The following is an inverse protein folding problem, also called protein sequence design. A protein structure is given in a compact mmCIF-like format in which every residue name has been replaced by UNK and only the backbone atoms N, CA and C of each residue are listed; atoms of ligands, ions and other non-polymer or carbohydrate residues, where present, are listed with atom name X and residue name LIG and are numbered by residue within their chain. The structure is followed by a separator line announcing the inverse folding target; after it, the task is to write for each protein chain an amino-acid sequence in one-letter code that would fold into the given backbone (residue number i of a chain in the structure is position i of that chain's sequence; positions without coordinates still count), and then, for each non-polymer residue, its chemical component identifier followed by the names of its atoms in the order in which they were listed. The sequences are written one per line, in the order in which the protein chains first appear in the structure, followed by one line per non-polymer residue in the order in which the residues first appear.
data_IF_446125248579
#
_entry.id   IF_446125248579
#
_cell.length_a   1.000
_cell.length_b   1.000
_cell.length_c   1.000
_cell.angle_alpha   90.00
_cell.angle_beta   90.00
_cell.angle_gamma   90.00
#
_symmetry.space_group_name_H-M   'P 1'
#
loop_
_entity.id
_entity.type
_entity.pdbx_description
1 polymer ?
#
# COMPACT_ATOMS: atom_id res chain seq x y z
N UNK A 1 5.75 15.56 -27.95
CA UNK A 1 4.90 14.42 -28.46
C UNK A 1 4.94 12.81 -28.18
N UNK A 2 5.76 12.58 -28.07
CA UNK A 2 6.41 10.63 -28.22
C UNK A 2 5.87 10.77 -26.65
N UNK A 3 6.55 11.36 -25.88
CA UNK A 3 6.22 11.25 -24.19
C UNK A 3 4.99 11.39 -24.17
N UNK A 4 4.30 11.91 -24.04
CA UNK A 4 2.31 12.21 -23.89
C UNK A 4 2.04 11.15 -24.47
N UNK A 5 2.19 10.32 -25.58
CA UNK A 5 1.55 9.01 -25.72
C UNK A 5 2.30 7.97 -24.82
N UNK A 6 3.29 8.28 -24.62
CA UNK A 6 3.54 6.83 -23.39
C UNK A 6 3.08 7.22 -22.02
N UNK A 7 3.23 8.22 -21.55
CA UNK A 7 2.92 8.44 -20.66
C UNK A 7 0.96 7.95 -20.28
N UNK A 8 0.19 8.38 -21.46
CA UNK A 8 -1.59 7.92 -21.62
C UNK A 8 -0.78 6.53 -21.63
N UNK A 9 -0.16 5.86 -22.29
CA UNK A 9 -0.34 4.45 -22.45
C UNK A 9 -0.14 3.82 -20.77
N UNK A 10 1.08 3.98 -20.17
CA UNK A 10 1.33 4.15 -18.92
C UNK A 10 0.11 4.07 -18.07
N UNK A 11 -0.75 5.17 -17.90
CA UNK A 11 -1.66 5.51 -17.15
C UNK A 11 -2.74 4.58 -17.49
N UNK A 12 -3.25 4.39 -18.59
CA UNK A 12 -4.33 3.55 -18.90
C UNK A 12 -3.91 2.08 -18.56
N UNK A 13 -2.81 1.20 -18.88
CA UNK A 13 -2.05 -0.03 -18.48
C UNK A 13 -2.76 -0.57 -16.95
N UNK A 14 -2.13 1.10 -16.07
CA UNK A 14 -2.26 0.24 -14.80
C UNK A 14 -3.66 0.19 -13.79
N UNK A 15 -4.21 1.50 -14.92
CA UNK A 15 -5.82 1.38 -14.53
C UNK A 15 -6.33 0.19 -14.81
N UNK A 16 -6.28 0.00 -15.89
CA UNK A 16 -6.55 -1.41 -16.62
C UNK A 16 -6.48 -2.44 -15.60
N UNK A 17 -5.09 -2.66 -14.77
CA UNK A 17 -4.89 -3.46 -14.07
C UNK A 17 -5.68 -3.41 -12.96
N UNK A 18 -5.86 -2.69 -12.39
CA UNK A 18 -7.08 -2.56 -11.21
C UNK A 18 -7.87 -2.73 -11.16
N UNK A 19 -8.73 -2.30 -12.87
CA UNK A 19 -10.20 -2.83 -12.92
C UNK A 19 -10.06 -3.98 -13.55
N UNK A 20 -9.37 -5.00 -13.77
CA UNK A 20 -9.46 -6.34 -13.87
C UNK A 20 -9.37 -7.18 -12.88
N UNK A 21 -8.25 -6.79 -11.93
CA UNK A 21 -7.92 -7.59 -10.96
C UNK A 21 -9.01 -7.77 -9.67
N UNK A 22 -9.34 -6.66 -9.82
CA UNK A 22 -11.02 -6.62 -8.89
C UNK A 22 -10.59 -6.94 -7.74
N UNK A 23 -9.63 -6.41 -6.64
CA UNK A 23 -8.89 -6.61 -5.37
C UNK A 23 -9.67 -5.38 -4.53
N UNK A 24 -10.64 -6.37 -3.87
CA UNK A 24 -12.02 -5.85 -2.61
C UNK A 24 -11.03 -5.28 -1.65
N UNK A 25 -10.05 -6.26 -1.43
CA UNK A 25 -9.04 -6.23 -0.35
C UNK A 25 -8.19 -5.01 -0.10
N UNK A 26 -7.81 -4.65 -1.46
CA UNK A 26 -6.88 -3.24 -1.50
C UNK A 26 -7.29 -2.08 -1.20
N UNK A 27 -8.49 -1.56 0.16
CA UNK A 27 -8.63 -0.14 0.50
C UNK A 27 -7.64 0.64 0.73
N UNK A 28 -6.23 0.50 1.01
CA UNK A 28 -5.60 1.27 1.42
C UNK A 28 -4.59 1.16 -0.50
N UNK A 29 -4.06 0.30 -0.84
CA UNK A 29 -2.70 0.13 -1.89
C UNK A 29 -3.60 0.15 -2.90
N UNK A 30 -4.62 1.00 -3.48
CA UNK A 30 -5.36 0.93 -4.74
C UNK A 30 -5.34 2.51 -5.30
N UNK A 31 -6.39 2.02 -6.56
CA UNK A 31 -5.66 3.21 -7.68
C UNK A 31 -5.82 4.62 -7.42
N UNK A 32 -6.48 4.86 -6.15
CA UNK A 32 -6.92 6.45 -5.57
C UNK A 32 -5.28 6.44 -5.03
N UNK A 33 -4.92 5.51 -4.25
CA UNK A 33 -3.26 5.77 -3.41
C UNK A 33 -1.91 6.05 -4.84
N UNK A 34 -2.44 4.92 -5.96
CA UNK A 34 -1.18 5.58 -6.43
C UNK A 34 -1.53 6.64 -7.82
N UNK A 35 -2.56 7.42 -8.31
CA UNK A 35 -3.06 8.38 -8.57
C UNK A 35 -2.12 9.83 -7.77
N UNK A 36 -2.65 9.41 -6.27
CA UNK A 36 -2.19 10.34 -5.60
C UNK A 36 -0.64 10.26 -5.52
N UNK A 37 -0.17 8.79 -5.03
CA UNK A 37 1.75 8.87 -5.23
C UNK A 37 1.92 9.80 -6.87
N UNK A 38 1.65 9.76 -7.83
CA UNK A 38 2.05 10.09 -9.06
C UNK A 38 1.69 11.42 -9.28
N UNK A 39 0.38 12.34 -8.49
CA UNK A 39 0.37 13.67 -8.07
C UNK A 39 1.42 14.33 -7.10
N UNK A 40 2.05 13.81 -6.61
CA UNK A 40 2.95 13.66 -5.61
C UNK A 40 4.40 14.16 -5.67
N UNK A 41 4.05 12.92 -6.54
CA UNK A 41 5.75 12.63 -7.38
C UNK A 41 6.25 13.70 -8.27
N UNK A 42 4.84 14.33 -9.16
CA UNK A 42 4.79 15.54 -10.23
C UNK A 42 5.28 16.67 -9.41
N UNK A 43 4.68 16.60 -7.75
CA UNK A 43 4.84 18.07 -7.48
C UNK A 43 5.93 18.38 -6.60
N UNK A 44 6.65 17.20 -5.91
CA UNK A 44 7.90 17.00 -5.94
C UNK A 44 8.67 17.32 -6.59
N UNK A 45 9.18 16.58 -7.78
CA UNK A 45 9.84 16.82 -8.94
C UNK A 45 9.85 18.28 -9.40
N UNK A 46 8.34 19.06 -9.86
CA UNK A 46 8.59 20.46 -10.27
C UNK A 46 9.89 20.97 -9.49
N UNK A 47 9.71 20.86 -7.83
CA UNK A 47 10.65 21.92 -7.60
C UNK A 47 11.93 21.60 -7.67
N UNK A 48 12.68 20.45 -8.27
CA UNK A 48 13.92 20.16 -8.67
C UNK A 48 14.19 20.48 -9.60
N UNK A 49 13.74 20.89 -10.94
CA UNK A 49 13.70 20.75 -12.24
C UNK A 49 14.08 19.58 -12.62
N UNK A 50 13.86 18.25 -12.74
CA UNK A 50 14.35 17.31 -13.36
C UNK A 50 14.03 17.46 -14.53
N UNK A 51 15.33 16.76 -15.52
CA UNK A 51 14.94 16.50 -16.69
C UNK A 51 13.80 15.65 -16.98
N UNK A 52 13.57 15.57 -18.51
CA UNK A 52 12.18 15.34 -19.06
C UNK A 52 12.56 13.65 -18.91
N UNK A 53 13.45 13.30 -19.39
CA UNK A 53 14.04 11.58 -19.01
C UNK A 53 13.64 11.31 -17.69
N UNK A 54 14.03 11.99 -16.59
CA UNK A 54 14.26 11.71 -15.25
C UNK A 54 12.47 12.07 -14.80
N UNK A 55 11.76 12.71 -15.22
CA UNK A 55 10.33 12.92 -15.22
C UNK A 55 9.38 11.69 -15.36
N UNK A 56 9.67 10.83 -16.73
CA UNK A 56 9.65 10.04 -17.52
C UNK A 56 9.92 8.52 -16.55
N UNK A 57 10.88 8.49 -15.73
CA UNK A 57 11.09 7.44 -14.96
C UNK A 57 10.57 7.63 -13.57
N UNK A 58 10.66 8.81 -12.95
CA UNK A 58 9.86 9.04 -11.77
C UNK A 58 7.73 8.59 -11.96
N UNK A 59 7.36 9.39 -13.35
CA UNK A 59 6.13 9.40 -13.60
C UNK A 59 5.24 7.49 -13.75
N UNK A 60 6.74 6.74 -14.61
CA UNK A 60 6.67 5.58 -14.91
C UNK A 60 6.89 5.03 -13.33
N UNK A 61 7.94 5.12 -12.55
CA UNK A 61 7.88 4.66 -10.96
C UNK A 61 6.74 4.69 -10.11
N UNK A 62 5.94 5.98 -9.94
CA UNK A 62 5.00 5.78 -9.68
C UNK A 62 3.66 5.79 -9.83
N UNK A 63 3.47 5.37 -11.13
CA UNK A 63 2.25 4.41 -11.82
C UNK A 63 2.31 2.95 -11.32
N UNK A 64 3.57 2.37 -11.14
CA UNK A 64 3.66 1.15 -11.15
C UNK A 64 4.47 0.39 -10.17
N UNK A 65 4.93 1.83 -8.87
CA UNK A 65 5.02 0.92 -7.44
C UNK A 65 4.98 -0.03 -6.65
N UNK A 66 3.11 -0.10 -6.72
CA UNK A 66 2.27 -0.72 -6.01
C UNK A 66 1.33 -1.98 -7.00
N UNK A 67 2.31 -2.03 -7.81
CA UNK A 67 0.79 -2.81 -8.60
C UNK A 67 1.42 -4.60 -8.42
N UNK A 68 2.54 -4.80 -7.87
CA UNK A 68 2.78 -5.57 -7.46
C UNK A 68 1.86 -6.19 -6.63
N UNK A 69 1.22 -5.87 -5.71
CA UNK A 69 0.00 -5.90 -5.06
C UNK A 69 -1.23 -6.56 -4.99
N UNK A 70 -1.89 -6.73 -6.39
CA UNK A 70 -2.30 -7.10 -7.40
C UNK A 70 -2.26 -8.75 -6.87
N UNK A 71 -0.78 -8.96 -7.02
CA UNK A 71 -0.03 -10.60 -7.84
C UNK A 71 0.23 -11.04 -6.78
N UNK A 72 0.90 -10.65 -6.15
CA UNK A 72 1.83 -11.07 -4.88
C UNK A 72 1.63 -10.71 -3.34
N UNK A 73 2.26 -11.08 -2.41
CA UNK A 73 2.24 -11.07 -1.31
C UNK A 73 3.10 -9.70 -0.44
N UNK A 74 2.32 -8.89 0.78
CA UNK A 74 3.05 -7.75 0.75
C UNK A 74 4.57 -7.74 0.77
N UNK A 75 5.76 -8.61 0.97
CA UNK A 75 6.79 -8.93 1.31
C UNK A 75 7.25 -8.60 -0.44
N UNK A 76 6.31 -8.83 -1.46
CA UNK A 76 7.30 -9.02 -2.83
C UNK A 76 6.86 -8.43 -3.71
N UNK A 77 5.86 -7.26 -3.22
CA UNK A 77 4.99 -6.28 -4.53
C UNK A 77 5.87 -5.87 -5.35
N UNK A 78 6.96 -5.26 -4.96
CA UNK A 78 8.15 -4.12 -5.44
C UNK A 78 8.74 -4.71 -6.20
N UNK A 79 9.19 -6.08 -5.71
CA UNK A 79 10.08 -6.95 -6.92
C UNK A 79 8.92 -6.98 -8.23
N UNK A 80 7.74 -7.19 -7.95
CA UNK A 80 6.55 -8.01 -8.65
C UNK A 80 6.28 -6.25 -9.43
N UNK A 81 6.07 -5.44 -9.09
CA UNK A 81 5.72 -4.10 -9.78
C UNK A 81 6.83 -4.03 -10.64
N UNK A 82 8.28 -3.91 -10.14
CA UNK A 82 9.07 -3.70 -11.47
C UNK A 82 9.32 -4.95 -12.45
N UNK A 83 9.24 -6.17 -11.94
CA UNK A 83 8.62 -7.16 -13.08
C UNK A 83 7.87 -6.96 -14.01
N UNK A 84 6.54 -5.96 -13.46
CA UNK A 84 5.25 -5.84 -14.37
C UNK A 84 5.48 -4.63 -15.13
N UNK A 85 6.19 -3.52 -14.33
CA UNK A 85 6.76 -2.73 -15.08
C UNK A 85 7.68 -3.34 -16.51
N UNK A 86 9.12 -3.73 -16.02
CA UNK A 86 9.50 -4.26 -17.72
C UNK A 86 9.11 -4.91 -18.31
N UNK A 87 8.21 -5.81 -18.50
CA UNK A 87 6.73 -6.68 -19.06
C UNK A 87 6.33 -5.49 -20.03
N UNK A 88 5.90 -4.14 -19.12
CA UNK A 88 4.90 -3.05 -20.54
C UNK A 88 6.10 -2.86 -21.07
N UNK A 89 6.94 -2.21 -20.43
CA UNK A 89 8.06 -1.32 -21.22
C UNK A 89 9.01 -2.23 -22.48
N UNK A 90 9.10 -3.45 -21.94
CA UNK A 90 9.56 -4.03 -23.19
C UNK A 90 8.84 -3.33 -24.82
N UNK A 91 7.69 -3.36 -25.06
CA UNK A 91 7.23 -3.06 -26.32
C UNK A 91 7.31 -1.44 -26.62
N UNK A 92 7.98 -1.00 -25.74
CA UNK A 92 8.50 0.49 -25.98
C UNK A 92 9.74 1.24 -26.19
N UNK A 93 9.87 1.95 -27.03
CA UNK A 93 11.61 2.65 -27.20
C UNK A 93 12.13 3.28 -26.06
N UNK A 94 12.49 2.59 -24.61
CA UNK A 94 13.30 2.78 -23.90
C UNK A 94 14.28 2.37 -23.40
N UNK A 95 15.18 2.85 -23.47
CA UNK A 95 17.01 2.38 -23.41
C UNK A 95 16.87 1.97 -21.87
N UNK A 96 17.81 0.51 -21.67
CA UNK A 96 17.95 -0.39 -20.99
C UNK A 96 18.78 0.62 -19.18
N UNK A 97 19.24 1.92 -19.96
CA UNK A 97 19.83 2.82 -18.65
C UNK A 97 18.38 2.96 -17.34
N UNK A 98 17.22 4.00 -18.48
CA UNK A 98 16.15 3.98 -17.91
C UNK A 98 15.55 3.37 -17.69
N UNK A 99 15.19 2.40 -18.04
CA UNK A 99 14.40 1.09 -17.63
C UNK A 99 15.01 0.59 -15.83
N UNK A 100 16.32 0.67 -15.70
CA UNK A 100 17.20 0.75 -14.55
C UNK A 100 16.59 1.50 -13.68
N UNK A 101 16.91 2.43 -14.21
CA UNK A 101 16.30 3.41 -13.20
C UNK A 101 14.72 3.91 -12.78
N UNK A 102 13.56 3.69 -13.53
CA UNK A 102 12.44 2.87 -12.80
C UNK A 102 12.35 2.17 -11.89
N UNK A 103 13.31 0.56 -12.09
CA UNK A 103 13.22 -0.23 -11.19
C UNK A 103 13.45 0.31 -10.06
N UNK A 104 14.65 1.01 -9.76
CA UNK A 104 15.71 1.32 -8.90
C UNK A 104 14.76 2.24 -7.99
N UNK A 105 13.73 3.37 -8.82
CA UNK A 105 13.27 3.97 -7.96
C UNK A 105 11.70 2.94 -7.44
N UNK A 106 11.68 2.06 -8.30
CA UNK A 106 10.27 0.83 -7.58
C UNK A 106 10.87 0.69 -6.40
N UNK A 107 12.40 -0.13 -6.79
CA UNK A 107 12.70 -0.67 -5.70
C UNK A 107 12.75 0.01 -3.97
N UNK A 108 13.45 1.06 -4.42
CA UNK A 108 13.82 2.36 -3.55
C UNK A 108 12.34 2.53 -2.23
N UNK A 109 10.87 2.42 -2.68
CA UNK A 109 9.89 2.40 -2.00
C UNK A 109 9.73 1.06 -0.77
N UNK A 110 10.89 -0.12 -0.97
CA UNK A 110 11.03 -0.65 0.03
C UNK A 110 11.04 -0.65 1.06
N UNK A 111 10.69 -1.26 2.87
CA UNK A 111 11.13 -0.85 3.99
C UNK A 111 12.04 -2.08 4.29
N UNK A 112 13.44 -1.41 4.93
CA UNK A 112 13.58 -0.35 5.51
C UNK A 112 13.81 0.74 3.79
N UNK A 113 13.61 1.90 3.98
CA UNK A 113 14.02 2.88 2.77
C UNK A 113 15.44 3.12 3.05
N UNK A 114 16.25 3.26 1.90
CA UNK A 114 17.36 4.02 1.78
C UNK A 114 17.92 4.43 0.55
N UNK A 115 16.98 5.63 -0.12
CA UNK A 115 17.27 6.19 -1.13
C UNK A 115 18.44 6.67 -1.28
N UNK A 116 19.41 6.50 -2.64
CA UNK A 116 20.45 6.99 -3.16
C UNK A 116 20.72 7.98 -3.63
N UNK A 117 19.42 7.95 -4.51
CA UNK A 117 19.56 9.24 -5.70
C UNK A 117 18.62 10.31 -5.02
N UNK A 118 18.09 11.71 -6.03
CA UNK A 118 17.57 12.26 -5.69
C UNK A 118 15.93 11.43 -6.55
N UNK A 119 15.69 11.02 -7.31
CA UNK A 119 14.86 10.47 -8.02
C UNK A 119 14.04 9.40 -6.73
N UNK A 120 14.89 8.31 -6.47
CA UNK A 120 14.56 7.59 -5.62
C UNK A 120 14.11 8.10 -4.34
N UNK A 121 14.22 9.63 -3.72
CA UNK A 121 14.07 10.76 -2.39
C UNK A 121 12.65 11.22 -2.71
N UNK A 122 12.74 11.27 -4.13
CA UNK A 122 11.53 11.60 -4.62
C UNK A 122 10.21 10.88 -4.73
N UNK A 123 10.35 9.67 -5.12
CA UNK A 123 9.12 8.61 -5.09
C UNK A 123 9.09 8.47 -3.68
N UNK A 124 10.48 7.95 -3.03
CA UNK A 124 9.67 8.02 -1.56
C UNK A 124 8.58 8.78 -0.49
N UNK A 125 9.23 9.73 -1.01
CA UNK A 125 8.27 11.22 -0.12
C UNK A 125 6.98 11.30 -1.09
N UNK A 126 6.90 11.13 -2.11
CA UNK A 126 5.75 10.89 -2.87
C UNK A 126 4.90 9.79 -2.15
N UNK A 127 5.27 8.45 -2.42
CA UNK A 127 4.39 7.49 -1.46
C UNK A 127 3.95 7.77 -0.33
N UNK A 128 4.56 8.35 0.94
CA UNK A 128 4.21 8.48 2.32
C UNK A 128 4.18 9.95 2.47
N UNK A 129 3.91 10.97 1.52
CA UNK A 129 3.79 11.68 1.65
C UNK A 129 2.05 11.99 2.42
N UNK A 130 1.31 11.05 2.52
CA UNK A 130 -0.06 11.21 3.60
C UNK A 130 0.35 11.60 4.91
N UNK A 131 1.45 11.07 5.23
CA UNK A 131 1.73 10.83 6.82
C UNK A 131 2.00 12.50 7.29
N UNK A 132 2.50 13.21 6.43
CA UNK A 132 2.09 14.56 6.89
C UNK A 132 1.15 15.15 6.58
N UNK A 133 -0.12 14.70 5.96
CA UNK A 133 -1.49 15.95 5.88
C UNK A 133 -2.43 15.60 7.00
N UNK A 134 -3.73 16.11 6.63
CA UNK A 134 -4.68 16.19 7.68
C UNK A 134 -5.11 14.20 6.87
N UNK A 135 -5.02 13.94 5.92
CA UNK A 135 -5.90 12.94 5.52
C UNK A 135 -5.08 11.78 6.66
N UNK A 136 -4.43 11.87 6.96
CA UNK A 136 -3.03 10.74 7.90
C UNK A 136 -4.15 9.95 8.76
N UNK A 137 -5.29 10.36 8.74
CA UNK A 137 -5.94 9.36 9.88
C UNK A 137 -6.70 8.61 9.37
N UNK A 138 -7.38 9.13 8.29
CA UNK A 138 -8.24 7.97 7.18
C UNK A 138 -7.64 7.02 6.21
N UNK A 139 -6.12 7.46 6.07
CA UNK A 139 -4.90 6.53 5.64
C UNK A 139 -4.29 5.49 6.42
N UNK A 140 -4.23 6.27 7.63
CA UNK A 140 -3.99 4.97 8.77
C UNK A 140 -5.02 3.92 8.93
N UNK A 141 -6.48 4.65 8.82
CA UNK A 141 -7.89 3.19 9.09
C UNK A 141 -7.58 2.55 8.28
N UNK A 142 -7.59 2.84 6.74
CA UNK A 142 -7.47 1.95 5.53
C UNK A 142 -6.78 0.79 5.68
N UNK A 143 -5.35 1.33 5.62
CA UNK A 143 -4.49 0.87 5.80
C UNK A 143 -4.95 -0.37 7.01
N UNK A 144 -4.93 0.05 7.96
CA UNK A 144 -5.71 -1.04 9.12
C UNK A 144 -6.85 -2.10 8.53
N UNK A 145 -7.73 -1.27 8.12
CA UNK A 145 -8.48 -2.67 7.25
C UNK A 145 -8.11 -3.32 5.99
N UNK A 146 -7.33 -2.82 5.40
CA UNK A 146 -6.72 -3.57 4.23
C UNK A 146 -5.85 -4.76 5.15
N UNK A 147 -4.97 -4.49 6.11
CA UNK A 147 -4.06 -5.56 6.74
C UNK A 147 -5.19 -6.54 7.53
N UNK A 148 -6.08 -6.26 7.83
CA UNK A 148 -7.94 -6.84 8.56
C UNK A 148 -8.55 -7.84 7.77
N UNK A 149 -7.93 -7.13 6.07
CA UNK A 149 -9.43 -8.17 5.35
C UNK A 149 -7.98 -9.23 4.77
N UNK A 150 -6.50 -8.90 4.60
CA UNK A 150 -5.36 -9.62 4.12
C UNK A 150 -5.42 -10.58 5.20
N UNK A 151 -4.95 -10.44 6.74
CA UNK A 151 -4.40 -11.18 7.72
C UNK A 151 -5.67 -12.19 8.75
N UNK A 152 -7.08 -11.52 8.23
CA UNK A 152 -7.99 -11.76 9.64
C UNK A 152 -8.01 -11.03 10.45
N UNK A 153 -8.39 -11.17 11.85
CA UNK A 153 -8.33 -10.21 13.19
C UNK A 153 -7.42 -9.57 13.12
N UNK A 154 -7.43 -8.32 13.66
CA UNK A 154 -6.28 -7.42 13.98
C UNK A 154 -6.41 -7.18 15.37
N UNK A 155 -5.46 -6.55 16.04
CA UNK A 155 -5.46 -6.05 17.21
C UNK A 155 -5.17 -4.34 17.18
N UNK A 156 -6.46 -3.54 16.91
CA UNK A 156 -5.66 -2.19 16.43
C UNK A 156 -5.20 -1.33 17.50
N UNK A 157 -4.94 -1.91 18.64
CA UNK A 157 -3.52 -1.11 19.71
C UNK A 157 -2.58 -1.31 19.17
N UNK A 158 -2.09 -2.82 18.65
CA UNK A 158 -0.87 -3.44 18.46
C UNK A 158 -0.70 -3.01 16.86
N UNK A 159 -1.67 -2.62 15.79
CA UNK A 159 -1.36 -1.69 14.95
C UNK A 159 -1.38 -0.16 14.68
N UNK A 160 -1.77 0.61 15.83
CA UNK A 160 -1.38 1.66 16.05
C UNK A 160 -0.10 1.73 16.55
N UNK A 161 0.83 1.07 17.40
CA UNK A 161 1.72 0.96 17.99
C UNK A 161 2.98 0.47 16.98
N UNK A 162 2.55 -0.30 16.00
CA UNK A 162 3.05 -0.51 14.62
C UNK A 162 3.52 0.79 13.65
N UNK A 163 2.73 1.52 13.52
CA UNK A 163 1.66 2.80 12.73
C UNK A 163 2.75 4.05 13.76
N UNK A 164 3.05 3.83 14.53
CA UNK A 164 3.48 5.11 15.87
C UNK A 164 5.37 4.63 15.84
N UNK A 165 5.86 3.33 15.23
CA UNK A 165 7.30 3.32 15.37
C UNK A 165 7.37 3.40 13.96
N UNK A 166 6.70 3.21 12.97
CA UNK A 166 7.32 3.20 11.69
C UNK A 166 7.37 4.95 11.40
N UNK A 167 6.17 5.68 11.66
CA UNK A 167 6.28 7.45 12.04
C UNK A 167 7.61 7.72 12.76
N UNK A 168 8.21 7.22 14.17
CA UNK A 168 8.96 7.84 14.80
C UNK A 168 10.25 7.07 13.65
N UNK A 169 10.47 6.25 13.09
CA UNK A 169 11.47 5.92 12.20
C UNK A 169 11.60 6.77 10.73
N UNK A 170 10.69 7.11 10.31
CA UNK A 170 10.57 7.75 8.77
C UNK A 170 10.96 8.96 9.01
N UNK A 171 11.45 9.65 7.94
CA UNK A 171 11.99 10.72 7.44
C UNK A 171 11.89 10.76 6.04
N UNK A 172 11.23 12.10 5.68
CA UNK A 172 10.78 12.44 4.49
C UNK A 172 12.75 12.94 4.45
N UNK A 173 12.76 12.81 2.71
CA UNK A 173 14.29 12.66 2.07
C UNK A 173 14.55 14.20 1.59
N UNK A 174 13.84 14.22 0.55
CA UNK A 174 14.14 15.92 0.20
C UNK A 174 13.63 17.11 0.73
N UNK A 175 14.74 17.93 0.65
CA UNK A 175 14.20 19.34 1.74
C UNK A 175 12.90 20.13 1.64
N UNK A 176 11.86 20.09 0.17
CA UNK A 176 10.79 20.21 -0.40
C UNK A 176 9.86 19.87 1.03
N UNK A 177 10.17 18.37 0.67
CA UNK A 177 9.07 17.42 1.17
C UNK A 177 9.12 17.42 3.12
N UNK A 178 10.22 17.59 3.33
CA UNK A 178 10.53 17.82 5.00
C UNK A 178 10.11 19.55 5.24
N UNK A 179 10.07 20.82 4.70
CA UNK A 179 9.68 21.62 4.81
C UNK A 179 8.10 21.89 4.95
N UNK A 180 7.57 20.97 4.47
CA UNK A 180 5.84 20.98 3.99
C UNK A 180 5.61 20.28 4.98
N UNK A 181 5.98 18.80 5.43
CA UNK A 181 5.13 17.69 5.57
C UNK A 181 5.77 17.63 7.66
N UNK A 182 7.00 17.45 7.53
CA UNK A 182 7.47 17.12 9.16
C UNK A 182 6.40 17.80 10.08
N UNK A 183 6.65 19.08 10.11
CA UNK A 183 5.99 19.69 11.06
C UNK A 183 4.11 19.33 11.51
N UNK A 184 3.77 18.58 10.01
CA UNK A 184 2.17 18.01 10.32
C UNK A 184 2.30 16.52 10.91
N UNK A 185 3.74 15.77 10.24
CA UNK A 185 3.92 14.43 10.28
C UNK A 185 4.22 13.97 11.89
N UNK A 186 4.92 15.14 12.60
CA UNK A 186 4.81 15.19 14.07
C UNK A 186 3.67 15.50 14.84
N UNK A 187 2.57 16.28 14.67
CA UNK A 187 1.50 16.45 15.09
C UNK A 187 0.42 14.93 15.21
N UNK A 188 0.66 14.61 13.67
CA UNK A 188 -0.20 13.09 13.37
C UNK A 188 0.45 12.24 14.58
N UNK A 189 2.14 11.93 14.80
CA UNK A 189 2.27 10.78 15.52
C UNK A 189 2.12 11.36 17.57
N UNK A 190 1.77 12.61 17.48
CA UNK A 190 1.33 12.90 19.03
C UNK A 190 0.00 12.20 19.29
N UNK A 191 -1.07 12.76 18.40
CA UNK A 191 -2.68 12.59 18.29
C UNK A 191 -2.48 11.33 18.30
N UNK A 192 -1.46 10.28 17.29
CA UNK A 192 -1.82 8.89 17.89
C UNK A 192 -1.36 7.97 18.91
N UNK A 193 -0.23 9.03 19.28
CA UNK A 193 0.34 7.95 20.02
C UNK A 193 -0.57 8.29 21.80
N UNK A 194 -0.89 9.67 21.86
CA UNK A 194 -1.70 9.98 22.79
C UNK A 194 -3.29 9.19 23.18
N UNK A 195 -3.80 9.10 21.62
CA UNK A 195 -5.28 8.19 21.74
C UNK A 195 -4.85 6.26 21.75
N UNK A 196 -3.45 5.96 21.46
CA UNK A 196 -3.12 4.36 21.79
C UNK A 196 -2.83 4.55 22.87
N UNK A 197 -2.50 5.35 24.20
CA UNK A 197 -2.01 5.45 25.65
C UNK A 197 -3.56 5.43 26.05
N UNK A 198 -4.38 6.20 25.53
CA UNK A 198 -5.88 6.33 26.48
C UNK A 198 -6.59 4.89 25.97
N UNK A 199 -6.63 4.54 25.02
CA UNK A 199 -7.02 2.98 24.53
C UNK A 199 -6.25 1.93 25.78
N UNK A 200 -5.44 2.26 26.26
CA UNK A 200 -4.35 1.12 26.97
C UNK A 200 -5.06 0.95 28.27
N UNK A 201 -5.37 2.47 28.84
CA UNK A 201 -5.81 2.56 30.26
C UNK A 201 -7.07 2.45 30.58
N UNK A 202 -8.28 2.42 29.34
CA UNK A 202 -9.60 1.35 29.33
C UNK A 202 -9.35 0.31 30.32
N UNK A 203 -10.02 0.28 31.26
CA UNK A 203 -9.86 -1.26 31.93
C UNK A 203 -10.76 -2.03 31.43
N UNK A 204 -10.13 -3.31 31.02
CA UNK A 204 -10.98 -4.21 30.44
C UNK A 204 -12.25 -4.80 31.09
N UNK A 205 -12.91 -3.89 31.63
CA UNK A 205 -13.99 -3.77 32.60
C UNK A 205 -15.01 -3.90 32.04
N UNK A 206 -15.72 -5.21 31.20
CA UNK A 206 -16.86 -5.50 31.01
C UNK A 206 -16.90 -6.67 30.76
N UNK A 207 -16.07 -7.72 30.79
CA UNK A 207 -16.04 -9.30 30.86
C UNK A 207 -16.15 -9.97 32.52
N UNK A 208 -16.58 -9.50 33.08
CA UNK A 208 -17.01 -9.67 34.51
C UNK A 208 -18.13 -9.54 34.93
N UNK A 209 -19.42 -9.56 34.31
CA UNK A 209 -20.16 -9.43 34.92
C UNK A 209 -21.57 -10.42 33.90
N UNK A 210 -21.26 -11.62 33.51
CA UNK A 210 -22.21 -12.93 33.09
C UNK A 210 -21.95 -14.12 33.49
N UNK A 211 -21.58 -14.47 34.86
CA UNK A 211 -21.02 -15.29 35.47
C UNK A 211 -21.84 -15.78 36.96
N UNK A 212 -23.30 -16.00 36.48
CA UNK A 212 -23.71 -16.59 37.48
C UNK A 212 -25.33 -16.67 37.53
N UNK A 213 -25.41 -17.71 36.31
CA UNK A 213 -26.97 -18.20 36.92
C UNK A 213 -26.58 -20.14 35.74
N UNK A 214 -26.17 -20.64 36.58
CA UNK A 214 -26.27 -22.56 37.00
C UNK A 214 -27.67 -22.78 36.61
N UNK A 215 -27.70 -23.95 35.63
CA UNK A 215 -28.90 -24.84 35.95
C UNK A 215 -29.92 -24.34 34.56
N UNK A 216 -29.61 -25.82 34.48
CA UNK A 216 -30.83 -26.59 33.53
C UNK A 216 -30.89 -26.73 32.22
N UNK A 217 -30.64 -27.81 31.39
CA UNK A 217 -31.00 -29.04 30.96
C UNK A 217 -30.41 -28.79 29.29
N UNK A 218 -30.02 -30.22 29.15
CA UNK A 218 -29.71 -31.22 28.41
C UNK A 218 -30.53 -30.89 27.03
N UNK A 219 -30.17 -31.43 25.96
CA UNK A 219 -30.28 -32.11 24.70
C UNK A 219 -30.54 -31.57 23.63
N UNK A 220 -29.97 -31.61 22.40
CA UNK A 220 -30.44 -32.18 21.27
C UNK A 220 -29.03 -31.58 20.22
N UNK A 221 -28.58 -33.19 20.14
CA UNK A 221 -27.61 -33.79 18.75
C UNK A 221 -28.11 -33.39 17.43
N UNK A 222 -27.44 -32.75 16.69
CA UNK A 222 -27.64 -33.07 15.16
C UNK A 222 -28.10 -31.93 14.47
N UNK A 223 -27.29 -31.27 13.57
CA UNK A 223 -27.41 -30.59 12.72
C UNK A 223 -26.37 -29.83 12.21
N UNK A 224 -25.07 -30.26 11.91
CA UNK A 224 -23.92 -29.30 11.14
C UNK A 224 -22.89 -30.11 10.70
N UNK A 225 -23.35 -30.87 9.31
CA UNK A 225 -22.17 -31.59 8.70
C UNK A 225 -23.00 -31.54 7.02
N UNK A 226 -23.15 -30.02 6.81
CA UNK A 226 -23.17 -30.25 5.20
C UNK A 226 -22.58 -29.15 4.27
N UNK A 227 -21.85 -27.85 5.16
CA UNK A 227 -21.98 -26.44 4.40
C UNK A 227 -19.99 -26.66 4.29
N UNK A 228 -19.44 -27.09 4.36
CA UNK A 228 -17.98 -27.08 4.36
C UNK A 228 -17.26 -28.31 3.32
N UNK A 229 -17.95 -29.01 2.75
CA UNK A 229 -17.27 -29.78 1.25
C UNK A 229 -17.81 -29.13 0.16
N UNK A 230 -18.56 -27.70 0.19
CA UNK A 230 -18.93 -27.28 -1.34
C UNK A 230 -17.91 -26.13 -1.25
N UNK A 231 -17.00 -25.65 -0.18
CA UNK A 231 -16.20 -24.98 -0.79
C UNK A 231 -15.09 -25.04 -0.89
N UNK A 232 -14.23 -26.36 -1.12
CA UNK A 232 -12.86 -26.85 -1.09
C UNK A 232 -12.64 -27.58 -2.75
N UNK A 233 -14.11 -27.51 -3.43
CA UNK A 233 -14.36 -27.69 -5.20
C UNK A 233 -14.18 -26.52 -5.70
N UNK A 234 -14.40 -25.75 -5.32
CA UNK A 234 -14.15 -23.88 -6.82
C UNK A 234 -12.67 -23.74 -6.40
N UNK A 235 -11.89 -24.56 -6.01
CA UNK A 235 -10.08 -23.88 -5.81
C UNK A 235 -9.30 -24.44 -6.75
N UNK A 236 -10.05 -25.30 -7.37
CA UNK A 236 -8.74 -26.57 -8.19
C UNK A 236 -8.89 -26.05 -9.70
N UNK A 237 -10.19 -25.83 -10.26
CA UNK A 237 -10.14 -25.24 -11.54
C UNK A 237 -9.84 -23.94 -11.71
N UNK A 238 -9.31 -23.26 -11.00
CA UNK A 238 -9.27 -21.53 -11.41
C UNK A 238 -7.10 -22.05 -11.77
N UNK A 239 -6.72 -23.32 -11.59
CA UNK A 239 -4.98 -22.75 -11.97
C UNK A 239 -4.72 -24.19 -12.93
N UNK A 240 -5.57 -23.75 -14.41
CA UNK A 240 -5.36 -24.51 -15.57
C UNK A 240 -5.40 -23.87 -16.50
N UNK A 241 -5.64 -22.60 -16.32
CA UNK A 241 -5.74 -21.50 -17.34
C UNK A 241 -4.87 -20.23 -17.41
N UNK A 242 -3.70 -20.25 -16.90
CA UNK A 242 -2.57 -19.46 -17.14
C UNK A 242 -0.91 -19.87 -17.51
N UNK A 243 -1.29 -21.03 -18.24
CA UNK A 243 -0.19 -21.52 -19.43
C UNK A 243 -0.36 -21.37 -20.36
N UNK A 244 -0.83 -20.34 -21.15
CA UNK A 244 -1.39 -20.47 -22.83
C UNK A 244 -1.67 -18.98 -23.28
N UNK A 245 -1.35 -18.58 -21.81
CA UNK A 245 -1.39 -16.52 -23.24
C UNK A 245 0.21 -15.87 -22.81
#
# INVERSE_FOLDING_TARGET
MENNKLYKKIEEYVKGLFEQMHAPALVFHNLEHTQNVVKRTQEIAGHYKVSENDMLVLYTAAWFHDTGHLFTEPSKHEEMSADIMRKFMKDHDVDEKTLKSIEECIMATKIPRNPNTLLEEIICDADTYHLGTKEFKETNRRAMEEARLKTGEIDPVKFDEGTISMLQNHRFYTAYARELLDKRKEKNLEKLTAKTSEKKEEPKAKEEQVGTLAGLEKDKSGLMSKGIQTMLRLTSENHLKLSDM
#
